data_IF_600093950031
#
_entry.id   IF_600093950031
#
_cell.length_a   1.000
_cell.length_b   1.000
_cell.length_c   1.000
_cell.angle_alpha   90.00
_cell.angle_beta   90.00
_cell.angle_gamma   90.00
#
_symmetry.space_group_name_H-M   'P 1'
#
loop_
_entity.id
_entity.type
_entity.pdbx_description
1 polymer ?
#
# COMPACT_ATOMS: atom_id res chain seq x y z
N UNK A 1 -69.14 14.84 -21.83
CA UNK A 1 -69.70 14.68 -23.14
C UNK A 1 -68.44 14.74 -24.06
N UNK A 2 -68.07 13.46 -24.40
CA UNK A 2 -66.73 13.27 -25.21
C UNK A 2 -67.25 12.89 -26.21
N UNK A 3 -67.12 13.67 -27.73
CA UNK A 3 -67.79 13.62 -28.92
C UNK A 3 -67.19 12.33 -29.60
N UNK A 4 -67.62 12.20 -30.53
CA UNK A 4 -66.65 11.15 -31.38
C UNK A 4 -66.81 11.52 -32.76
N UNK A 5 -65.70 10.92 -33.92
CA UNK A 5 -65.96 10.61 -35.04
C UNK A 5 -64.33 10.86 -35.50
N UNK A 6 -63.69 10.54 -36.45
CA UNK A 6 -63.61 9.38 -37.21
C UNK A 6 -63.16 9.41 -38.86
N UNK A 7 -62.16 8.09 -38.99
CA UNK A 7 -61.83 7.95 -40.67
C UNK A 7 -61.04 9.09 -40.71
N UNK A 8 -59.57 8.95 -42.08
CA UNK A 8 -59.39 7.42 -43.00
C UNK A 8 -57.81 7.86 -43.73
N UNK A 9 -57.43 7.51 -44.50
CA UNK A 9 -56.07 7.10 -44.97
C UNK A 9 -55.82 7.34 -46.22
N UNK A 10 -54.33 6.75 -46.32
CA UNK A 10 -53.77 6.98 -47.72
C UNK A 10 -52.55 7.58 -47.81
N UNK A 11 -51.51 7.23 -48.27
CA UNK A 11 -50.47 6.78 -49.61
C UNK A 11 -49.28 7.81 -49.63
N UNK A 12 -49.17 7.78 -50.54
CA UNK A 12 -47.45 7.13 -50.64
C UNK A 12 -46.07 7.63 -51.05
N UNK A 13 -45.10 6.88 -50.93
CA UNK A 13 -44.00 7.03 -51.79
C UNK A 13 -42.91 6.80 -50.72
N UNK A 14 -41.66 6.39 -51.27
CA UNK A 14 -40.74 5.71 -52.12
C UNK A 14 -39.75 4.83 -52.03
N UNK A 15 -39.47 3.75 -52.76
CA UNK A 15 -38.30 3.11 -53.27
C UNK A 15 -37.41 3.74 -53.33
N UNK A 16 -36.06 3.61 -52.76
CA UNK A 16 -34.43 3.31 -53.58
C UNK A 16 -33.39 3.19 -52.32
N UNK A 17 -32.40 2.23 -52.49
CA UNK A 17 -31.97 1.96 -53.44
C UNK A 17 -30.78 0.62 -52.94
N UNK A 18 -30.40 -0.23 -53.49
CA UNK A 18 -29.94 -1.58 -53.43
C UNK A 18 -28.83 -1.05 -53.93
N UNK A 19 -27.69 -0.48 -53.85
CA UNK A 19 -26.30 -0.03 -54.24
C UNK A 19 -25.18 -0.85 -52.96
N UNK A 20 -24.72 -2.20 -53.92
CA UNK A 20 -22.98 -2.68 -53.58
C UNK A 20 -22.70 -3.13 -52.34
N UNK A 21 -23.12 -4.13 -52.33
CA UNK A 21 -22.23 -5.73 -51.58
C UNK A 21 -21.18 -5.61 -52.71
N UNK A 22 -19.90 -5.53 -52.41
CA UNK A 22 -19.12 -6.54 -53.65
C UNK A 22 -17.45 -5.58 -53.22
N UNK A 23 -16.58 -7.10 -52.63
CA UNK A 23 -15.14 -6.86 -52.53
C UNK A 23 -14.73 -6.10 -51.61
N UNK A 24 -13.51 -6.42 -50.98
CA UNK A 24 -12.14 -7.72 -51.02
C UNK A 24 -12.00 -8.39 -49.66
N UNK A 25 -11.74 -9.31 -49.39
CA UNK A 25 -10.68 -9.84 -48.59
C UNK A 25 -9.54 -9.06 -48.90
N UNK A 26 -8.61 -8.42 -48.10
CA UNK A 26 -7.46 -8.22 -47.88
C UNK A 26 -6.43 -8.98 -46.70
N UNK A 27 -6.43 -10.33 -46.62
CA UNK A 27 -5.55 -10.89 -46.22
C UNK A 27 -3.95 -10.15 -46.63
N UNK A 28 -3.36 -8.98 -45.91
CA UNK A 28 -2.34 -8.80 -45.69
C UNK A 28 -1.08 -8.60 -44.27
N UNK A 29 -0.96 -9.95 -44.05
CA UNK A 29 0.24 -9.61 -42.63
C UNK A 29 1.35 -8.79 -42.89
N UNK A 30 1.90 -7.95 -42.83
CA UNK A 30 3.28 -7.01 -42.95
C UNK A 30 4.35 -8.31 -42.03
N UNK A 31 5.27 -8.29 -43.02
CA UNK A 31 6.48 -9.28 -42.76
C UNK A 31 7.32 -9.00 -41.69
N UNK A 32 7.48 -9.63 -40.46
CA UNK A 32 8.76 -9.14 -39.43
C UNK A 32 9.67 -9.37 -39.76
N UNK A 33 10.55 -8.00 -39.53
CA UNK A 33 12.09 -7.39 -39.74
C UNK A 33 12.42 -8.56 -38.44
N UNK A 34 13.36 -9.43 -39.58
CA UNK A 34 14.25 -10.40 -39.07
C UNK A 34 15.56 -9.10 -38.78
N UNK A 35 15.51 -8.69 -36.81
CA UNK A 35 16.51 -8.54 -36.51
C UNK A 35 17.00 -9.38 -35.42
N UNK A 36 18.03 -10.25 -35.23
CA UNK A 36 19.11 -10.53 -34.43
C UNK A 36 19.69 -9.42 -33.92
N UNK A 37 19.16 -9.29 -33.06
CA UNK A 37 19.18 -8.67 -30.96
C UNK A 37 20.57 -9.60 -30.77
N UNK A 38 21.66 -9.45 -30.84
CA UNK A 38 22.74 -10.30 -30.20
C UNK A 38 22.80 -9.30 -28.66
N UNK A 39 21.98 -10.00 -27.67
CA UNK A 39 22.48 -9.69 -26.06
C UNK A 39 24.25 -10.32 -26.36
N UNK A 40 24.91 -9.51 -25.76
CA UNK A 40 26.22 -9.75 -25.15
C UNK A 40 26.05 -9.96 -23.83
N UNK A 41 25.46 -11.03 -23.70
CA UNK A 41 25.64 -11.68 -22.32
C UNK A 41 27.21 -11.18 -20.99
N UNK A 42 26.92 -10.57 -20.08
CA UNK A 42 28.16 -10.75 -18.97
C UNK A 42 28.17 -12.38 -19.10
N UNK A 43 30.08 -12.12 -19.29
CA UNK A 43 29.94 -13.99 -19.38
C UNK A 43 29.93 -14.55 -17.76
N UNK A 44 29.18 -15.76 -17.99
CA UNK A 44 29.23 -16.60 -17.56
C UNK A 44 31.15 -16.89 -17.48
N UNK A 45 31.57 -17.62 -15.72
CA UNK A 45 32.37 -18.31 -15.39
C UNK A 45 31.86 -19.78 -15.87
N UNK A 46 32.55 -20.38 -16.69
CA UNK A 46 32.48 -21.62 -17.48
C UNK A 46 33.30 -22.59 -16.23
N UNK A 47 32.82 -22.83 -15.30
CA UNK A 47 33.46 -24.29 -14.34
C UNK A 47 32.04 -24.82 -13.65
N UNK A 48 31.37 -26.47 -14.27
CA UNK A 48 30.26 -26.96 -13.60
C UNK A 48 31.03 -27.63 -11.94
N UNK A 49 30.79 -26.95 -11.25
CA UNK A 49 31.03 -27.99 -9.40
C UNK A 49 30.32 -29.19 -9.59
N UNK A 50 31.06 -30.36 -9.43
CA UNK A 50 30.81 -31.29 -9.29
C UNK A 50 29.57 -31.67 -7.67
N UNK A 51 28.52 -32.27 -7.98
CA UNK A 51 26.95 -32.69 -7.30
C UNK A 51 27.58 -32.71 -5.47
N UNK A 52 28.41 -33.00 -5.28
CA UNK A 52 29.12 -33.34 -3.37
C UNK A 52 29.32 -32.44 -2.48
N UNK A 53 28.75 -30.76 -2.71
CA UNK A 53 29.04 -30.03 -1.69
C UNK A 53 27.96 -29.02 -1.37
N UNK A 54 26.53 -29.30 -1.41
CA UNK A 54 25.39 -28.82 -1.30
C UNK A 54 24.45 -29.11 0.41
N UNK A 55 25.30 -28.50 0.91
CA UNK A 55 24.96 -28.43 2.55
C UNK A 55 25.98 -27.49 3.39
N UNK A 56 26.34 -26.25 3.44
CA UNK A 56 26.06 -25.12 3.99
C UNK A 56 24.97 -24.32 4.69
N UNK A 57 25.01 -24.15 6.03
CA UNK A 57 23.71 -23.92 6.99
C UNK A 57 23.73 -22.38 6.38
N UNK A 58 22.44 -22.25 5.83
CA UNK A 58 22.28 -20.91 5.38
C UNK A 58 22.13 -19.96 6.33
N UNK A 59 22.81 -18.83 6.13
CA UNK A 59 22.65 -18.05 7.76
C UNK A 59 21.45 -17.56 7.64
N UNK A 60 21.14 -17.39 9.15
CA UNK A 60 20.20 -16.98 9.41
C UNK A 60 19.81 -15.36 9.80
N UNK A 61 20.97 -14.33 9.22
CA UNK A 61 20.69 -12.96 9.11
C UNK A 61 20.40 -12.54 7.50
N UNK A 62 19.47 -12.12 7.62
CA UNK A 62 18.56 -11.34 6.44
C UNK A 62 19.93 -10.41 5.96
N UNK A 63 20.07 -10.43 4.68
CA UNK A 63 20.78 -9.83 3.31
C UNK A 63 20.35 -8.19 3.77
N UNK A 64 21.19 -7.48 4.38
CA UNK A 64 21.15 -5.96 4.21
C UNK A 64 20.34 -5.43 2.81
N UNK A 65 19.52 -5.22 2.33
CA UNK A 65 19.64 -4.10 1.01
C UNK A 65 20.11 -2.88 0.92
N UNK A 66 20.95 -3.45 0.00
CA UNK A 66 21.52 -1.39 -0.54
C UNK A 66 20.42 -0.86 -1.08
N UNK A 67 19.89 0.28 0.15
CA UNK A 67 19.15 1.48 -0.76
C UNK A 67 20.24 1.74 -1.32
N UNK A 68 19.88 1.74 -2.45
CA UNK A 68 20.79 3.07 -3.43
C UNK A 68 20.14 4.47 -3.39
N UNK A 69 21.05 5.28 -3.21
CA UNK A 69 20.75 6.59 -3.20
C UNK A 69 20.78 7.05 -4.19
N UNK A 70 19.68 6.75 -5.42
CA UNK A 70 19.13 7.45 -6.89
C UNK A 70 18.53 8.53 -6.60
N UNK A 71 19.05 9.58 -6.18
CA UNK A 71 18.58 11.31 -7.08
C UNK A 71 18.52 10.94 -8.43
N UNK A 72 17.87 9.50 -9.35
CA UNK A 72 17.02 9.56 -10.51
C UNK A 72 16.39 10.44 -10.32
N UNK A 73 16.12 11.31 -11.76
CA UNK A 73 14.90 11.86 -11.86
C UNK A 73 13.71 11.19 -12.35
N UNK A 74 13.15 11.16 -11.68
CA UNK A 74 11.38 10.29 -11.86
C UNK A 74 10.46 10.87 -13.23
N UNK A 75 10.55 10.63 -14.18
CA UNK A 75 9.61 11.00 -15.26
C UNK A 75 8.28 11.13 -14.13
N UNK A 76 7.45 12.37 -14.92
CA UNK A 76 6.48 12.86 -14.53
C UNK A 76 4.77 11.88 -14.25
N UNK A 77 5.22 10.59 -14.36
CA UNK A 77 3.91 9.42 -14.25
C UNK A 77 4.24 7.85 -13.50
N UNK A 78 5.37 7.91 -13.12
CA UNK A 78 5.88 6.26 -12.41
C UNK A 78 6.47 6.46 -11.56
N UNK A 79 5.86 5.88 -10.68
CA UNK A 79 6.06 5.92 -8.68
C UNK A 79 5.69 6.56 -8.50
N UNK A 80 4.59 6.12 -7.62
CA UNK A 80 4.42 7.23 -5.73
C UNK A 80 5.83 7.12 -5.15
N UNK A 81 7.26 7.24 -5.65
CA UNK A 81 8.05 7.48 -5.33
C UNK A 81 8.50 8.83 -4.73
N UNK A 82 9.33 8.88 -3.39
CA UNK A 82 9.52 9.91 -2.53
C UNK A 82 9.62 11.29 -3.30
N UNK A 83 8.91 11.77 -3.96
CA UNK A 83 8.87 13.34 -4.17
C UNK A 83 7.75 13.82 -3.78
N UNK A 84 6.45 13.44 -3.55
CA UNK A 84 5.41 14.12 -3.14
C UNK A 84 5.47 14.35 -1.46
N UNK A 85 5.89 13.89 -0.59
CA UNK A 85 5.01 14.38 0.84
C UNK A 85 6.48 15.35 0.98
N UNK A 86 6.24 16.24 2.16
CA UNK A 86 6.75 17.49 2.60
C UNK A 86 8.72 16.17 2.74
N UNK A 87 9.73 16.88 2.71
CA UNK A 87 10.55 16.20 3.17
C UNK A 87 11.34 15.41 4.57
N UNK A 88 10.15 16.00 5.34
CA UNK A 88 9.81 15.62 6.83
C UNK A 88 8.95 14.44 6.69
N UNK A 89 7.89 14.47 6.31
CA UNK A 89 6.62 13.40 6.03
C UNK A 89 7.55 11.97 5.51
N UNK A 90 8.15 12.26 4.84
CA UNK A 90 8.48 11.39 3.63
C UNK A 90 9.46 10.46 4.34
N UNK A 91 10.42 11.22 5.33
CA UNK A 91 11.65 10.66 5.98
C UNK A 91 11.08 9.83 7.18
N UNK A 92 10.37 10.25 7.90
CA UNK A 92 9.14 9.65 8.63
C UNK A 92 8.50 8.49 8.60
N UNK A 93 8.02 8.35 7.08
CA UNK A 93 7.20 6.80 6.82
C UNK A 93 8.65 6.19 6.84
N UNK A 94 9.41 6.41 5.90
CA UNK A 94 10.46 5.74 5.71
C UNK A 94 11.00 5.02 7.10
N UNK A 95 11.39 5.78 8.01
CA UNK A 95 12.14 5.43 9.46
C UNK A 95 10.90 4.15 10.02
N UNK A 96 9.39 4.70 9.73
CA UNK A 96 8.42 3.83 10.37
C UNK A 96 8.81 2.73 9.11
N UNK A 97 8.74 2.90 8.38
CA UNK A 97 8.47 1.37 7.57
C UNK A 97 10.02 0.33 7.91
N UNK A 98 11.26 1.14 8.35
CA UNK A 98 12.22 0.25 8.82
C UNK A 98 12.32 0.06 10.28
N UNK A 99 11.74 0.50 10.68
CA UNK A 99 11.04 0.04 12.60
C UNK A 99 10.20 -0.97 12.45
N UNK A 100 9.47 -1.39 11.46
CA UNK A 100 8.55 -2.41 11.55
C UNK A 100 9.27 -3.54 10.18
N UNK A 101 9.81 -3.34 9.72
CA UNK A 101 10.66 -4.40 9.08
C UNK A 101 11.61 -5.22 9.49
N UNK A 102 12.19 -4.15 10.48
CA UNK A 102 13.48 -4.90 11.59
C UNK A 102 12.77 -6.19 12.69
N UNK A 103 11.48 -5.91 12.49
CA UNK A 103 10.39 -6.64 13.40
C UNK A 103 9.74 -7.68 13.26
N UNK A 104 9.85 -7.85 12.06
CA UNK A 104 8.93 -8.92 10.91
C UNK A 104 9.93 -10.09 11.46
N UNK A 105 9.16 -11.03 11.86
CA UNK A 105 9.93 -12.70 12.14
C UNK A 105 9.28 -13.31 11.59
N UNK A 106 10.27 -14.44 11.17
CA UNK A 106 9.28 -15.60 10.31
C UNK A 106 9.65 -15.38 8.79
N UNK A 107 9.53 -16.13 7.96
CA UNK A 107 9.30 -15.95 6.42
C UNK A 107 8.18 -17.20 5.96
N UNK A 108 7.46 -16.58 5.48
CA UNK A 108 5.82 -17.10 5.14
C UNK A 108 6.36 -16.97 3.43
N UNK A 109 5.75 -18.18 2.59
CA UNK A 109 6.03 -18.47 1.08
C UNK A 109 4.48 -18.76 1.04
N UNK A 110 3.69 -17.10 -0.18
CA UNK A 110 2.69 -17.37 -0.53
C UNK A 110 2.32 -17.73 -1.98
N UNK A 111 1.52 -18.95 -2.15
CA UNK A 111 1.59 -19.43 -3.61
C UNK A 111 0.29 -19.24 -3.95
N UNK A 112 0.54 -18.70 -5.22
CA UNK A 112 -0.87 -17.61 -5.60
C UNK A 112 -1.23 -17.84 -7.41
N UNK A 113 -2.20 -18.35 -8.00
CA UNK A 113 -1.90 -18.81 -9.25
C UNK A 113 -2.24 -16.71 -9.72
N UNK A 114 -2.02 -16.97 -11.56
CA UNK A 114 -1.74 -15.63 -12.07
C UNK A 114 -3.51 -15.26 -12.17
N UNK A 115 -3.76 -16.08 -12.87
CA UNK A 115 -5.50 -15.87 -12.72
C UNK A 115 -6.62 -15.49 -11.66
N UNK A 116 -6.06 -15.87 -10.07
CA UNK A 116 -6.73 -15.99 -9.09
C UNK A 116 -6.26 -14.95 -8.02
N UNK A 117 -5.08 -13.95 -7.95
CA UNK A 117 -3.85 -13.65 -7.31
C UNK A 117 -4.97 -12.54 -6.71
N UNK A 118 -5.99 -12.16 -6.90
CA UNK A 118 -6.65 -11.20 -5.82
C UNK A 118 -7.48 -12.22 -5.12
N UNK A 119 -8.15 -13.11 -5.19
CA UNK A 119 -9.19 -13.87 -4.40
C UNK A 119 -7.46 -14.57 -3.37
N UNK A 120 -6.80 -15.04 -3.79
CA UNK A 120 -5.82 -15.52 -3.29
C UNK A 120 -5.66 -14.52 -2.40
N UNK A 121 -5.11 -13.60 -2.45
CA UNK A 121 -4.14 -12.58 -1.59
C UNK A 121 -5.14 -12.20 -0.76
N UNK A 122 -6.78 -11.89 -0.92
CA UNK A 122 -7.18 -11.44 -0.03
C UNK A 122 -7.70 -12.34 1.05
N UNK A 123 -8.17 -13.78 0.61
CA UNK A 123 -8.19 -14.67 1.61
C UNK A 123 -6.90 -14.58 2.15
N UNK A 124 -5.86 -14.64 1.97
CA UNK A 124 -4.64 -15.17 2.72
C UNK A 124 -4.68 -14.34 3.90
N UNK A 125 -5.26 -12.85 3.25
CA UNK A 125 -4.95 -11.94 4.53
C UNK A 125 -6.24 -11.55 5.83
N UNK A 126 -7.20 -12.12 5.07
CA UNK A 126 -8.33 -12.41 6.00
C UNK A 126 -8.04 -13.76 6.96
N UNK A 127 -7.66 -14.65 6.66
CA UNK A 127 -7.78 -15.66 7.27
C UNK A 127 -5.74 -15.66 8.03
N UNK A 128 -5.28 -15.00 7.82
CA UNK A 128 -4.07 -14.95 8.75
C UNK A 128 -4.07 -13.93 9.35
N UNK A 129 -3.72 -12.70 10.39
CA UNK A 129 -3.94 -11.71 10.85
C UNK A 129 -2.25 -11.62 11.22
N UNK A 130 -1.49 -12.57 11.72
CA UNK A 130 0.11 -12.92 11.60
C UNK A 130 0.57 -12.78 10.13
N UNK A 131 0.41 -12.56 9.01
CA UNK A 131 0.70 -12.45 7.65
C UNK A 131 1.40 -11.22 8.28
N UNK A 132 0.72 -10.29 8.29
CA UNK A 132 1.70 -8.73 8.63
C UNK A 132 2.99 -8.78 9.48
N UNK A 133 3.00 -9.77 10.09
CA UNK A 133 4.11 -9.57 11.10
C UNK A 133 5.07 -10.45 10.74
N UNK A 134 5.22 -10.51 9.12
CA UNK A 134 6.33 -11.67 8.56
C UNK A 134 6.71 -11.18 6.92
N UNK A 135 8.05 -11.59 6.81
CA UNK A 135 8.41 -11.77 5.52
C UNK A 135 7.66 -12.79 5.11
N UNK A 136 7.02 -11.87 3.45
CA UNK A 136 6.57 -12.47 2.57
C UNK A 136 7.48 -12.83 1.10
N UNK A 137 7.27 -14.04 1.07
CA UNK A 137 7.64 -14.27 -0.63
C UNK A 137 6.97 -14.90 -1.06
N UNK A 138 6.76 -14.73 -2.53
CA UNK A 138 6.03 -15.39 -3.59
C UNK A 138 6.42 -16.73 -4.23
N UNK A 139 5.24 -17.41 -4.55
CA UNK A 139 5.37 -18.25 -5.68
C UNK A 139 4.42 -18.54 -6.25
N UNK A 140 4.76 -18.39 -7.44
CA UNK A 140 3.60 -18.83 -8.71
C UNK A 140 3.50 -20.24 -8.98
N UNK A 141 2.01 -20.92 -8.75
CA UNK A 141 1.93 -21.99 -9.16
C UNK A 141 2.19 -22.55 -11.10
N UNK A 142 2.81 -24.17 -10.49
CA UNK A 142 3.46 -24.21 -12.04
C UNK A 142 4.30 -23.92 -12.72
N UNK A 143 4.90 -23.21 -11.60
CA UNK A 143 6.07 -21.93 -12.06
C UNK A 143 7.25 -22.11 -11.37
N UNK A 144 8.80 -22.27 -12.06
CA UNK A 144 9.99 -22.50 -11.19
C UNK A 144 10.67 -21.17 -11.08
N UNK A 145 10.46 -20.64 -9.72
CA UNK A 145 11.52 -19.08 -9.63
C UNK A 145 11.64 -19.20 -7.65
N UNK A 146 12.53 -18.17 -7.45
CA UNK A 146 13.03 -17.64 -6.03
C UNK A 146 12.59 -16.12 -6.43
N UNK A 147 11.89 -16.10 -4.90
CA UNK A 147 11.32 -14.95 -5.30
C UNK A 147 12.75 -14.00 -4.38
N UNK A 148 13.43 -13.30 -5.26
CA UNK A 148 14.15 -12.34 -5.01
C UNK A 148 13.66 -10.78 -5.20
N UNK A 149 12.50 -10.38 -4.77
CA UNK A 149 11.88 -9.48 -5.04
C UNK A 149 11.21 -9.35 -6.32
N UNK A 150 11.56 -10.24 -6.82
CA UNK A 150 10.58 -10.25 -8.54
C UNK A 150 9.13 -10.58 -8.62
N UNK A 151 9.09 -11.37 -7.69
CA UNK A 151 7.83 -12.60 -7.97
C UNK A 151 6.90 -11.77 -6.64
N UNK A 152 7.35 -10.90 -5.90
CA UNK A 152 6.30 -10.18 -5.03
C UNK A 152 6.09 -8.88 -5.79
N UNK A 153 7.07 -8.42 -5.72
CA UNK A 153 6.80 -7.16 -6.93
C UNK A 153 5.49 -7.45 -8.16
N UNK A 154 5.79 -8.40 -9.08
CA UNK A 154 4.80 -9.24 -9.84
C UNK A 154 3.46 -9.50 -9.06
N UNK A 155 3.43 -10.14 -8.15
CA UNK A 155 2.34 -10.84 -7.20
C UNK A 155 1.15 -9.31 -7.00
N UNK A 156 1.78 -8.47 -6.30
CA UNK A 156 1.10 -7.35 -5.96
C UNK A 156 0.50 -6.70 -7.34
N UNK A 157 1.43 -6.26 -8.38
CA UNK A 157 0.56 -5.88 -9.71
C UNK A 157 0.08 -6.12 -10.08
N UNK A 158 -0.03 -8.01 -10.31
CA UNK A 158 -1.27 -8.19 -10.87
C UNK A 158 -2.75 -8.31 -10.06
N UNK A 159 -2.42 -8.40 -8.43
CA UNK A 159 -3.51 -8.45 -7.92
C UNK A 159 -4.05 -6.95 -8.05
N UNK A 160 -3.05 -5.67 -7.44
CA UNK A 160 -3.77 -4.51 -7.60
C UNK A 160 -4.68 -4.12 -9.05
N UNK A 161 -4.02 -4.96 -10.39
CA UNK A 161 -4.49 -4.77 -11.48
C UNK A 161 -6.48 -5.16 -11.29
N UNK A 162 -6.43 -6.40 -10.99
CA UNK A 162 -7.91 -6.95 -10.52
C UNK A 162 -8.50 -6.13 -9.70
N UNK A 163 -7.72 -5.66 -8.54
CA UNK A 163 -8.67 -5.44 -7.07
C UNK A 163 -8.77 -3.78 -8.04
N UNK A 164 -8.26 -2.79 -8.55
CA UNK A 164 -9.08 -1.58 -9.14
C UNK A 164 -10.21 -1.67 -9.81
N UNK A 165 -10.46 -2.61 -10.88
CA UNK A 165 -11.91 -2.78 -11.12
C UNK A 165 -13.15 -3.22 -10.30
N UNK A 166 -12.83 -3.92 -9.28
CA UNK A 166 -14.59 -4.46 -8.63
C UNK A 166 -14.01 -3.77 -7.43
N UNK A 167 -13.09 -2.94 -6.85
CA UNK A 167 -13.15 -2.55 -5.46
C UNK A 167 -13.06 -0.88 -5.56
N UNK A 168 -12.15 -0.17 -6.60
CA UNK A 168 -12.40 1.31 -7.09
C UNK A 168 -12.61 1.89 -7.52
N UNK A 169 -13.41 2.92 -7.69
CA UNK A 169 -13.84 3.99 -8.64
C UNK A 169 -11.94 4.92 -9.21
N UNK A 170 -12.35 5.43 -10.65
CA UNK A 170 -11.79 6.31 -10.86
C UNK A 170 -11.12 6.05 -12.49
N UNK A 171 -10.67 6.86 -13.32
CA UNK A 171 -10.05 6.62 -14.44
C UNK A 171 -8.88 6.54 -14.91
N UNK A 172 -7.76 6.81 -14.50
CA UNK A 172 -6.17 6.95 -14.49
C UNK A 172 -5.69 6.93 -13.10
N UNK A 173 -6.39 7.51 -12.03
CA UNK A 173 -6.07 7.00 -10.99
C UNK A 173 -7.47 6.89 -9.98
N UNK A 174 -7.24 5.92 -9.14
CA UNK A 174 -8.44 5.22 -8.45
C UNK A 174 -8.31 5.52 -6.64
N UNK A 175 -9.77 5.67 -6.23
CA UNK A 175 -10.02 5.58 -5.12
C UNK A 175 -10.71 4.22 -4.51
N UNK A 176 -10.81 4.12 -3.46
CA UNK A 176 -11.72 2.72 -2.88
C UNK A 176 -12.95 3.33 -3.13
N UNK A 177 -13.86 2.18 -3.40
CA UNK A 177 -15.41 2.38 -3.83
C UNK A 177 -16.21 2.57 -2.83
N UNK A 178 -17.11 3.46 -2.58
CA UNK A 178 -18.11 3.31 -1.37
C UNK A 178 -18.99 2.76 -1.77
N UNK A 179 -19.37 1.37 -1.62
CA UNK A 179 -20.80 0.58 -2.18
C UNK A 179 -21.50 -0.51 -0.57
N UNK A 180 -22.95 -0.31 -0.76
CA UNK A 180 -23.17 -1.35 -0.14
C UNK A 180 -23.38 -2.48 -0.14
N UNK A 181 -22.72 -3.12 -1.52
CA UNK A 181 -22.54 -3.92 -2.08
C UNK A 181 -20.77 -4.91 -1.80
N UNK A 182 -20.32 -3.65 -1.23
CA UNK A 182 -18.63 -4.17 -1.00
C UNK A 182 -18.52 -4.21 0.37
N UNK A 183 -18.23 -5.14 1.57
CA UNK A 183 -18.25 -5.85 2.90
C UNK A 183 -16.94 -4.56 3.23
N UNK A 184 -16.83 -4.24 4.68
CA UNK A 184 -16.35 -3.52 5.22
C UNK A 184 -14.60 -4.05 5.19
N UNK A 185 -15.16 -5.56 5.82
CA UNK A 185 -14.16 -6.66 6.14
C UNK A 185 -13.32 -6.40 4.91
N UNK A 186 -13.51 -6.68 3.71
CA UNK A 186 -12.81 -6.50 2.51
C UNK A 186 -12.04 -5.58 2.06
N UNK A 187 -12.68 -4.44 2.22
CA UNK A 187 -12.12 -2.65 2.44
C UNK A 187 -10.81 -2.85 3.58
N UNK A 188 -10.80 -3.31 4.89
CA UNK A 188 -9.95 -3.16 5.86
C UNK A 188 -9.37 -4.80 5.32
N UNK A 189 -9.79 -5.75 4.85
CA UNK A 189 -8.24 -6.28 4.16
C UNK A 189 -7.57 -5.89 3.10
N UNK A 190 -8.07 -5.13 2.40
CA UNK A 190 -7.15 -4.21 1.13
C UNK A 190 -5.92 -3.52 1.71
N UNK A 191 -6.58 -2.85 2.54
CA UNK A 191 -6.06 -1.58 4.14
C UNK A 191 -4.84 -2.70 4.44
N UNK A 192 -4.97 -3.93 5.13
CA UNK A 192 -3.80 -4.31 5.44
C UNK A 192 -2.67 -5.10 3.99
N UNK A 193 -3.35 -5.39 2.97
CA UNK A 193 -2.75 -5.38 2.09
C UNK A 193 -1.49 -4.33 1.58
N UNK A 194 -2.22 -3.34 1.21
CA UNK A 194 -1.64 -2.03 0.85
C UNK A 194 -0.39 -1.24 1.98
N UNK A 195 -0.52 -2.09 2.87
CA UNK A 195 0.31 -1.31 4.42
C UNK A 195 1.38 -2.66 4.28
N UNK A 196 1.56 -3.39 4.51
CA UNK A 196 2.24 -4.70 4.42
C UNK A 196 2.76 -4.91 3.06
N UNK A 197 2.61 -4.27 2.13
CA UNK A 197 3.59 -4.21 0.72
C UNK A 197 4.23 -3.13 1.08
N UNK A 198 3.74 -1.97 1.79
CA UNK A 198 5.02 -0.96 1.32
C UNK A 198 6.02 -0.83 2.41
N UNK A 199 5.80 -2.28 3.74
CA UNK A 199 6.73 -2.46 4.58
C UNK A 199 7.66 -3.49 3.76
N UNK A 200 7.08 -4.07 2.95
CA UNK A 200 8.11 -5.02 2.10
C UNK A 200 8.56 -4.46 0.98
N UNK A 201 7.98 -3.73 0.38
CA UNK A 201 8.52 -3.50 -0.73
C UNK A 201 9.41 -1.61 -0.99
N UNK A 202 8.46 -1.07 -0.10
CA UNK A 202 8.80 0.34 0.15
C UNK A 202 8.16 1.14 -1.45
N UNK A 203 7.13 0.14 -1.72
CA UNK A 203 6.04 1.03 -3.00
C UNK A 203 5.08 0.76 -2.79
N UNK A 204 4.17 1.61 -2.89
CA UNK A 204 2.47 1.63 -2.73
C UNK A 204 2.69 1.94 -3.86
N UNK A 205 1.19 1.06 -4.35
CA UNK A 205 0.08 0.68 -5.28
C UNK A 205 0.36 2.06 -6.79
N UNK A 206 0.68 2.43 -7.52
CA UNK A 206 0.88 3.29 -8.67
C UNK A 206 -0.23 3.73 -9.32
N UNK A 207 -1.64 3.28 -9.35
CA UNK A 207 -2.56 3.45 -9.87
C UNK A 207 -3.49 4.07 -8.85
N UNK A 208 -3.21 4.59 -7.26
CA UNK A 208 -4.10 4.59 -6.28
C UNK A 208 -3.72 6.12 -6.12
N UNK A 209 -4.98 7.03 -6.10
CA UNK A 209 -4.68 8.34 -6.02
C UNK A 209 -4.07 9.27 -5.25
N UNK A 210 -2.91 9.90 -5.35
CA UNK A 210 -2.00 10.50 -5.01
C UNK A 210 -2.94 11.08 -3.97
N UNK A 211 -3.97 12.14 -4.26
CA UNK A 211 -4.33 12.68 -3.13
C UNK A 211 -4.96 12.06 -1.93
N UNK A 212 -5.49 10.84 -2.28
CA UNK A 212 -6.00 9.97 -1.21
C UNK A 212 -4.93 9.65 -0.72
N UNK A 213 -3.93 9.00 -1.13
CA UNK A 213 -2.66 8.19 -0.73
C UNK A 213 -2.24 9.66 0.72
N UNK A 214 -2.05 10.56 0.01
CA UNK A 214 -1.14 11.33 1.02
C UNK A 214 -1.80 12.30 2.42
N UNK A 215 -3.78 12.00 1.99
CA UNK A 215 -4.65 12.69 3.21
C UNK A 215 -4.60 11.33 4.07
N UNK A 216 -4.81 9.78 3.28
CA UNK A 216 -4.44 8.45 4.12
C UNK A 216 -3.41 8.49 5.33
N UNK A 217 -1.92 8.85 4.75
CA UNK A 217 -0.76 8.57 5.42
C UNK A 217 -0.42 9.89 6.33
N UNK A 218 -0.75 11.19 6.23
CA UNK A 218 -0.63 12.53 6.53
C UNK A 218 -1.65 13.59 6.75
N UNK A 219 -3.12 13.07 6.67
CA UNK A 219 -3.83 13.83 7.20
C UNK A 219 -3.96 14.69 5.72
N UNK A 220 -5.57 14.29 5.90
CA UNK A 220 -6.28 15.46 4.79
C UNK A 220 -5.68 16.85 4.13
N UNK A 221 -5.55 17.49 5.80
CA UNK A 221 -4.90 19.20 5.38
C UNK A 221 -3.74 19.38 5.16
N UNK A 222 -2.65 17.43 4.64
CA UNK A 222 -1.80 17.97 4.05
C UNK A 222 -1.82 18.06 2.11
N UNK A 223 -3.12 17.77 1.91
CA UNK A 223 -3.20 17.83 0.76
C UNK A 223 -4.03 19.64 0.38
N UNK A 224 -2.76 20.12 -0.65
CA UNK A 224 -3.28 21.66 -1.10
C UNK A 224 -4.44 21.34 -2.15
N UNK A 225 -5.19 22.84 -1.98
CA UNK A 225 -6.78 22.85 -3.11
C UNK A 225 -5.90 22.81 -4.29
N UNK A 226 -4.89 23.06 -4.72
CA UNK A 226 -4.11 23.03 -6.38
C UNK A 226 -3.50 21.43 -6.69
N UNK A 227 -3.24 21.07 -5.79
CA UNK A 227 -2.89 19.29 -5.41
C UNK A 227 -4.04 18.43 -5.55
N UNK A 228 -5.14 19.24 -5.14
CA UNK A 228 -6.12 17.99 -4.95
C UNK A 228 -7.18 18.04 -6.04
N UNK A 229 -7.65 19.49 -6.84
CA UNK A 229 -7.98 19.64 -8.38
C UNK A 229 -7.13 19.60 -9.44
N UNK A 230 -5.75 19.27 -9.28
CA UNK A 230 -4.63 18.08 -10.44
C UNK A 230 -5.19 16.66 -10.06
N UNK A 231 -5.21 16.25 -8.76
CA UNK A 231 -5.11 14.68 -8.85
C UNK A 231 -6.73 14.44 -9.13
N UNK A 232 -7.88 15.64 -9.14
CA UNK A 232 -9.10 15.22 -9.60
C UNK A 232 -8.99 15.06 -11.31
N UNK A 233 -8.39 16.05 -12.00
CA UNK A 233 -8.19 16.10 -13.30
C UNK A 233 -7.69 14.64 -13.50
N UNK A 234 -6.84 13.80 -13.19
CA UNK A 234 -6.62 12.44 -13.28
C UNK A 234 -7.38 11.54 -12.79
N UNK A 235 -7.80 11.34 -11.70
CA UNK A 235 -9.46 11.09 -11.59
C UNK A 235 -10.67 10.47 -12.51
N UNK A 236 -11.10 11.87 -13.15
CA UNK A 236 -11.83 11.84 -13.56
C UNK A 236 -11.78 11.23 -15.31
N UNK A 237 -13.08 11.10 -16.32
CA UNK A 237 -12.47 11.34 -17.71
C UNK A 237 -11.69 11.56 -18.11
N UNK A 238 -11.06 11.36 -19.43
CA UNK A 238 -9.68 12.54 -20.45
C UNK A 238 -10.78 13.03 -20.98
N UNK A 239 -11.95 13.59 -21.43
CA UNK A 239 -12.88 14.18 -22.09
C UNK A 239 -13.06 15.36 -21.11
N UNK A 240 -13.73 14.84 -19.99
CA UNK A 240 -13.91 15.78 -18.86
C UNK A 240 -13.42 16.78 -18.50
N UNK A 241 -11.88 15.51 -18.06
CA UNK A 241 -11.08 16.72 -17.97
C UNK A 241 -9.95 17.46 -18.83
N UNK A 242 -9.87 17.24 -19.49
CA UNK A 242 -9.89 18.10 -20.91
C UNK A 242 -10.83 19.45 -21.26
N UNK A 243 -12.05 19.27 -20.53
CA UNK A 243 -12.94 20.70 -20.76
C UNK A 243 -13.12 21.41 -19.76
N UNK A 244 -13.27 21.23 -18.52
CA UNK A 244 -12.62 21.15 -17.18
C UNK A 244 -11.33 22.24 -17.28
N UNK A 245 -10.54 21.73 -18.26
CA UNK A 245 -9.04 22.70 -18.30
C UNK A 245 -9.64 23.35 -19.79
N UNK A 246 -10.02 23.45 -20.40
CA UNK A 246 -10.55 24.23 -21.84
C UNK A 246 -10.97 25.34 -21.44
N UNK A 247 -12.15 25.30 -20.04
CA UNK A 247 -12.77 26.79 -19.83
C UNK A 247 -12.59 27.52 -19.23
N UNK A 248 -11.09 27.74 -18.43
CA UNK A 248 -10.70 28.77 -18.20
C UNK A 248 -9.97 29.85 -18.80
N UNK A 249 -9.55 29.09 -19.69
CA UNK A 249 -9.21 30.14 -21.34
C UNK A 249 -9.81 30.28 -22.16
N UNK A 250 -11.64 30.00 -22.08
CA UNK A 250 -12.56 30.34 -23.29
C UNK A 250 -13.36 31.37 -22.59
N UNK A 251 -13.28 31.87 -21.33
CA UNK A 251 -14.18 33.02 -20.42
C UNK A 251 -13.39 33.99 -20.50
N UNK A 252 -14.25 34.69 -21.68
CA UNK A 252 -13.78 36.48 -21.92
C UNK A 252 -14.66 36.66 -20.66
N UNK A 253 -14.33 38.11 -20.49
CA UNK A 253 -14.53 39.12 -19.60
C UNK A 253 -14.66 38.63 -18.25
N UNK A 254 -14.57 36.98 -17.51
CA UNK A 254 -15.07 36.53 -16.66
C UNK A 254 -16.26 36.29 -16.35
N UNK A 255 -17.21 35.71 -17.81
CA UNK A 255 -18.34 35.05 -18.13
C UNK A 255 -18.15 33.83 -18.49
N UNK A 256 -19.03 32.61 -18.25
CA UNK A 256 -18.82 31.63 -18.48
C UNK A 256 -19.74 31.69 -19.78
N UNK A 257 -19.49 30.66 -21.14
CA UNK A 257 -20.13 30.80 -22.51
C UNK A 257 -21.22 29.68 -22.12
N UNK A 258 -22.34 29.50 -22.92
CA UNK A 258 -23.31 28.98 -22.89
C UNK A 258 -23.43 27.62 -23.00
N UNK A 259 -22.13 27.04 -23.27
CA UNK A 259 -21.77 25.35 -23.66
C UNK A 259 -21.26 25.09 -22.66
N UNK A 260 -19.67 25.99 -22.06
CA UNK A 260 -19.43 25.68 -20.81
C UNK A 260 -20.49 25.83 -19.82
N UNK A 261 -21.54 26.57 -19.82
CA UNK A 261 -22.11 26.25 -18.30
C UNK A 261 -22.94 25.00 -18.37
N UNK A 262 -23.71 24.80 -19.94
CA UNK A 262 -24.22 23.33 -20.00
C UNK A 262 -23.43 22.34 -19.85
N UNK A 263 -22.52 21.86 -20.42
CA UNK A 263 -21.44 21.02 -19.48
C UNK A 263 -21.23 21.35 -18.31
N UNK A 264 -20.87 22.30 -17.52
CA UNK A 264 -20.50 22.14 -15.99
C UNK A 264 -21.98 22.04 -15.12
N UNK A 265 -23.23 22.39 -15.99
CA UNK A 265 -24.53 21.94 -15.06
C UNK A 265 -24.59 20.42 -15.00
N UNK A 266 -24.18 19.35 -16.28
CA UNK A 266 -24.40 17.97 -16.53
C UNK A 266 -23.12 17.30 -15.18
N UNK A 267 -22.03 18.07 -15.41
CA UNK A 267 -21.05 17.56 -14.90
C UNK A 267 -20.85 17.68 -13.31
N UNK A 268 -21.64 18.63 -12.93
CA UNK A 268 -21.84 19.15 -11.60
C UNK A 268 -23.05 18.47 -10.91
N UNK A 269 -24.06 17.87 -11.80
CA UNK A 269 -25.28 17.10 -11.91
C UNK A 269 -24.63 15.66 -10.97
N UNK A 270 -23.70 15.05 -11.51
CA UNK A 270 -23.04 13.42 -11.28
C UNK A 270 -22.71 13.55 -9.31
N UNK A 271 -22.16 14.85 -9.03
CA UNK A 271 -21.63 15.12 -8.11
C UNK A 271 -22.65 15.62 -7.05
N UNK A 272 -23.41 15.78 -7.60
CA UNK A 272 -24.88 16.53 -6.61
C UNK A 272 -25.24 17.74 -5.89
N UNK A 273 -24.26 18.79 -7.03
CA UNK A 273 -24.03 19.92 -6.89
C UNK A 273 -25.11 20.43 -7.12
N UNK A 274 -25.85 21.39 -6.62
CA UNK A 274 -27.13 22.13 -6.83
C UNK A 274 -27.13 23.87 -7.25
N UNK A 275 -25.18 24.00 -6.68
CA UNK A 275 -25.28 25.51 -7.21
C UNK A 275 -25.41 25.83 -8.54
N UNK A 276 -25.52 27.00 -9.01
CA UNK A 276 -24.85 27.02 -10.78
C UNK A 276 -23.45 27.88 -10.71
N UNK A 277 -23.33 27.13 -11.81
CA UNK A 277 -22.10 27.30 -11.70
C UNK A 277 -21.34 28.53 -12.24
N UNK A 278 -20.56 29.31 -11.85
CA UNK A 278 -20.42 30.66 -12.12
C UNK A 278 -18.32 30.62 -12.30
N UNK A 279 -17.70 31.27 -13.37
CA UNK A 279 -16.42 32.09 -13.26
C UNK A 279 -15.83 31.99 -11.78
N UNK A 280 -16.84 32.71 -10.83
CA UNK A 280 -15.95 33.25 -9.72
C UNK A 280 -16.03 31.88 -8.52
N UNK A 281 -17.17 30.99 -9.04
CA UNK A 281 -17.20 29.92 -8.07
C UNK A 281 -17.11 28.76 -8.66
N UNK A 282 -16.27 28.50 -9.64
CA UNK A 282 -16.22 27.49 -10.52
C UNK A 282 -14.68 26.59 -9.51
N UNK A 283 -13.70 27.45 -9.30
CA UNK A 283 -12.56 26.64 -8.20
C UNK A 283 -12.61 26.05 -7.11
N UNK A 284 -13.57 27.53 -6.03
CA UNK A 284 -13.86 27.02 -4.90
C UNK A 284 -14.93 25.47 -5.09
N UNK A 285 -15.90 25.46 -5.83
CA UNK A 285 -16.65 24.29 -6.54
C UNK A 285 -16.29 22.79 -6.83
N UNK A 286 -15.48 22.87 -7.70
CA UNK A 286 -14.16 21.78 -7.81
C UNK A 286 -13.56 21.45 -7.16
N UNK A 287 -13.25 22.27 -5.78
CA UNK A 287 -12.38 21.89 -4.80
C UNK A 287 -12.88 21.13 -3.90
N UNK A 288 -14.60 21.34 -3.58
CA UNK A 288 -15.15 20.96 -2.70
C UNK A 288 -15.59 19.50 -2.94
N UNK A 289 -16.09 19.76 -4.77
CA UNK A 289 -15.93 17.86 -5.29
C UNK A 289 -15.00 17.20 -5.26
N UNK A 290 -13.88 17.93 -5.26
CA UNK A 290 -12.72 16.76 -5.62
C UNK A 290 -12.43 16.50 -3.47
N UNK A 291 -12.69 17.68 -2.72
CA UNK A 291 -12.57 16.91 -1.57
C UNK A 291 -13.71 15.82 -1.01
N UNK A 292 -14.81 15.75 -1.46
CA UNK A 292 -15.62 14.93 -1.40
C UNK A 292 -15.28 13.47 -2.16
N UNK A 293 -14.86 13.48 -3.37
CA UNK A 293 -14.61 12.54 -3.80
C UNK A 293 -13.40 11.52 -3.85
N UNK A 294 -12.76 12.86 -3.87
CA UNK A 294 -10.75 11.93 -3.51
C UNK A 294 -10.29 11.56 -1.83
N UNK A 295 -11.22 12.64 -0.97
CA UNK A 295 -10.86 12.36 0.71
C UNK A 295 -12.05 11.93 1.57
N UNK A 296 -13.11 12.07 1.54
CA UNK A 296 -14.16 12.25 2.47
C UNK A 296 -15.24 11.14 2.08
N UNK A 297 -15.36 10.85 1.08
CA UNK A 297 -16.29 9.59 0.29
C UNK A 297 -15.29 8.41 0.98
N UNK A 298 -13.52 8.03 0.00
CA UNK A 298 -13.32 6.49 0.44
C UNK A 298 -12.66 7.01 1.84
N UNK A 299 -12.16 8.11 2.57
CA UNK A 299 -12.11 7.46 3.71
C UNK A 299 -13.10 6.79 4.87
N UNK A 300 -14.65 6.72 4.02
CA UNK A 300 -15.66 5.93 4.77
C UNK A 300 -15.25 4.36 4.57
N UNK A 301 -14.61 4.11 3.13
CA UNK A 301 -14.61 2.83 2.57
C UNK A 301 -13.28 1.68 3.61
N UNK A 302 -12.21 3.15 3.69
CA UNK A 302 -10.93 2.97 4.39
C UNK A 302 -10.87 3.35 5.18
N UNK A 303 -10.80 3.18 6.44
CA UNK A 303 -10.54 4.32 8.00
C UNK A 303 -9.43 4.87 8.09
N UNK A 304 -9.21 6.05 8.29
CA UNK A 304 -8.46 7.12 8.02
C UNK A 304 -7.39 6.89 8.77
N UNK A 305 -7.44 6.00 10.44
CA UNK A 305 -6.59 5.29 10.66
C UNK A 305 -6.24 3.96 10.10
N UNK A 306 -5.15 4.33 9.24
CA UNK A 306 -4.81 2.86 8.46
C UNK A 306 -4.58 1.96 9.11
N UNK A 307 -4.86 0.72 8.70
CA UNK A 307 -3.85 -0.63 9.69
C UNK A 307 -2.49 -0.34 9.52
N UNK A 308 -1.85 0.55 8.64
CA UNK A 308 -0.53 1.15 9.38
C UNK A 308 -0.30 1.64 10.42
N UNK A 309 -1.35 2.49 10.85
CA UNK A 309 -1.48 3.10 12.22
C UNK A 309 -2.01 2.20 13.46
N UNK A 310 -2.56 1.45 13.03
CA UNK A 310 -3.12 -0.02 13.94
C UNK A 310 -1.71 -0.93 14.11
N UNK A 311 -1.33 -1.48 12.86
CA UNK A 311 -0.02 -1.91 12.91
C UNK A 311 1.07 -1.71 13.96
N UNK A 312 1.36 -0.13 13.72
CA UNK A 312 2.10 0.51 14.19
C UNK A 312 1.95 0.50 16.06
N UNK A 313 0.13 1.02 16.20
CA UNK A 313 -0.19 1.25 17.96
C UNK A 313 0.12 -0.41 18.55
N UNK A 314 -0.51 -1.04 17.95
CA UNK A 314 -0.42 -2.60 18.59
C UNK A 314 0.82 -2.74 18.27
N UNK A 315 2.04 -2.60 17.90
CA UNK A 315 3.15 -2.86 17.63
C UNK A 315 3.50 -2.54 18.94
N UNK A 316 3.48 -0.74 18.94
CA UNK A 316 3.65 -0.03 20.07
C UNK A 316 3.51 -0.64 21.56
N UNK A 317 1.75 -0.97 21.84
CA UNK A 317 1.43 -1.66 22.76
C UNK A 317 2.55 -2.90 23.12
N UNK A 318 2.47 -3.86 22.13
CA UNK A 318 3.48 -5.11 22.21
C UNK A 318 4.70 -4.88 22.79
N UNK A 319 6.00 -3.72 22.19
CA UNK A 319 7.00 -3.06 23.21
C UNK A 319 7.05 -2.46 24.26
N UNK A 320 5.73 -2.37 24.65
CA UNK A 320 5.47 -2.02 26.08
C UNK A 320 5.33 -3.27 27.04
N UNK A 321 4.74 -4.49 26.21
CA UNK A 321 4.41 -5.18 27.59
C UNK A 321 6.02 -6.32 27.69
N UNK A 322 6.39 -6.59 26.23
CA UNK A 322 7.67 -6.74 26.35
C UNK A 322 8.68 -6.28 27.10
N UNK A 323 8.54 -5.01 27.17
CA UNK A 323 9.58 -4.36 27.99
C UNK A 323 9.50 -4.43 29.34
N UNK A 324 7.67 -4.54 30.33
CA UNK A 324 7.54 -4.63 31.07
C UNK A 324 7.73 -6.19 31.65
N UNK A 325 7.27 -6.89 30.81
CA UNK A 325 7.85 -8.60 30.88
C UNK A 325 9.63 -8.77 31.61
N UNK A 326 10.50 -7.73 30.80
CA UNK A 326 11.65 -7.91 30.48
C UNK A 326 12.34 -7.30 31.91
N UNK A 327 11.54 -6.49 32.59
CA UNK A 327 12.11 -5.95 33.58
C UNK A 327 11.82 -6.23 34.93
N UNK A 328 10.22 -7.08 34.85
CA UNK A 328 9.81 -8.33 36.19
C UNK A 328 10.95 -9.20 36.08
N UNK A 329 11.46 -9.83 34.80
CA UNK A 329 11.88 -10.80 35.15
C UNK A 329 13.58 -10.69 35.45
N UNK A 330 14.01 -9.27 35.18
CA UNK A 330 15.55 -8.83 35.64
C UNK A 330 15.28 -8.33 36.93
N UNK A 331 13.92 -8.16 37.32
CA UNK A 331 14.26 -8.13 39.44
C UNK A 331 13.88 -9.25 39.85
N UNK A 332 13.25 -10.23 39.48
CA UNK A 332 13.26 -11.65 39.98
C UNK A 332 14.63 -12.17 40.03
N UNK A 333 15.47 -11.72 38.80
CA UNK A 333 17.04 -12.61 38.99
C UNK A 333 17.99 -11.90 40.09
N UNK A 334 17.33 -10.84 40.13
CA UNK A 334 17.76 -9.37 41.43
C UNK A 334 18.02 -10.12 42.11
N UNK A 335 16.57 -10.38 42.78
CA UNK A 335 16.02 -11.08 44.69
C UNK A 335 16.45 -12.15 44.54
N UNK A 336 16.87 -13.52 43.55
CA UNK A 336 17.06 -14.12 43.40
C UNK A 336 18.93 -14.90 43.95
N UNK A 337 19.03 -13.54 43.66
CA UNK A 337 20.50 -13.55 43.61
C UNK A 337 21.17 -13.02 44.96
N UNK A 338 19.99 -11.82 45.19
CA UNK A 338 20.06 -11.26 46.72
C UNK A 338 19.91 -12.45 47.75
N UNK A 339 18.91 -13.14 47.65
CA UNK A 339 18.61 -14.21 48.38
C UNK A 339 20.08 -14.88 48.68
N UNK A 340 20.62 -15.91 47.64
CA UNK A 340 21.44 -16.91 47.15
C UNK A 340 22.73 -16.28 47.91
N UNK A 341 23.27 -14.75 47.63
CA UNK A 341 24.21 -14.11 48.75
C UNK A 341 23.98 -14.11 49.91
N UNK A 342 22.72 -13.71 50.53
CA UNK A 342 22.41 -13.71 51.99
C UNK A 342 22.78 -15.01 52.89
N UNK A 343 22.09 -15.95 52.12
CA UNK A 343 22.33 -17.47 52.41
C UNK A 343 23.62 -18.16 52.47
N UNK A 344 24.30 -17.28 51.41
CA UNK A 344 25.76 -18.19 51.27
C UNK A 344 26.78 -16.91 52.28
N UNK A 345 26.48 -15.90 52.75
CA UNK A 345 26.95 -15.00 53.73
C UNK A 345 26.45 -15.90 55.34
N UNK A 346 25.65 -16.02 55.35
CA UNK A 346 25.06 -16.46 56.56
C UNK A 346 25.47 -18.13 57.09
N UNK A 347 25.94 -18.70 55.90
CA UNK A 347 26.70 -20.18 56.03
C UNK A 347 28.03 -20.02 56.26
N UNK A 348 28.70 -19.12 55.47
CA UNK A 348 30.48 -18.07 56.06
C UNK A 348 30.26 -18.04 57.25
N UNK A 349 29.46 -16.98 57.93
CA UNK A 349 29.04 -16.53 58.93
C UNK A 349 29.35 -17.43 60.38
N UNK A 350 28.41 -18.81 60.07
CA UNK A 350 28.03 -19.96 61.16
C UNK A 350 29.52 -20.76 60.89
N UNK A 351 30.02 -20.77 59.99
CA UNK A 351 31.56 -21.95 59.37
C UNK A 351 32.86 -20.84 60.39
N UNK A 352 32.47 -19.69 60.25
CA UNK A 352 33.71 -19.01 61.05
C UNK A 352 34.03 -18.75 62.76
N UNK A 353 32.14 -19.11 62.77
CA UNK A 353 31.82 -18.86 64.84
C UNK A 353 32.88 -19.77 65.44
N UNK A 354 33.25 -20.76 65.05
CA UNK A 354 33.65 -21.98 66.04
C UNK A 354 34.75 -21.56 66.33
N UNK A 355 35.98 -21.37 64.71
CA UNK A 355 37.19 -21.17 64.63
C UNK A 355 37.72 -19.75 65.55
N UNK A 356 36.83 -18.22 65.58
CA UNK A 356 36.86 -17.68 66.33
C UNK A 356 36.84 -18.21 67.82
N UNK A 357 35.92 -18.73 68.43
CA UNK A 357 36.02 -19.25 69.38
C UNK A 357 36.74 -20.44 69.96
N UNK A 358 37.58 -20.95 69.10
CA UNK A 358 39.10 -22.08 69.40
C UNK A 358 40.01 -21.02 69.53
N UNK A 359 40.19 -19.97 68.89
CA UNK A 359 41.16 -18.54 69.08
C UNK A 359 40.92 -17.95 70.35
N UNK A 360 39.86 -17.81 70.83
CA UNK A 360 39.68 -17.05 71.74
C UNK A 360 40.49 -18.23 73.59
N UNK A 361 40.22 -19.13 73.38
CA UNK A 361 40.10 -20.55 73.77
C UNK A 361 41.79 -20.92 74.14
N UNK A 362 42.31 -20.51 72.71
CA UNK A 362 44.00 -20.74 72.90
C UNK A 362 44.62 -19.22 73.22
N UNK A 363 43.91 -18.29 73.35
CA UNK A 363 44.62 -17.11 73.94
C UNK A 363 44.40 -16.70 75.27
N UNK A 364 43.32 -17.58 76.39
CA UNK A 364 43.49 -17.90 77.64
C UNK A 364 44.27 -18.45 78.38
N UNK A 365 45.16 -19.28 77.17
CA UNK A 365 46.07 -20.24 78.04
C UNK A 365 47.44 -20.37 77.77
N UNK A 366 47.88 -19.06 77.38
CA UNK A 366 49.33 -18.14 77.14
C UNK A 366 49.48 -17.61 79.01
N UNK A 367 50.76 -18.39 79.85
CA UNK A 367 50.59 -18.19 81.19
C UNK A 367 51.55 -16.45 81.36
N UNK A 368 50.28 -15.60 82.19
CA UNK A 368 51.22 -14.53 82.66
C UNK A 368 52.32 -14.62 83.04
N UNK A 369 53.45 -13.54 82.21
CA UNK A 369 55.08 -13.49 83.05
C UNK A 369 55.17 -12.11 83.68
#
# INVERSE_FOLDING_TARGET
>A
MVGSMDLDPALPMETVDQATLSMLDCDETPPFPDETVCFHGFGAPSEIPSEDNMWEPVSEKPLLVLLEEDKAYCGPKITICACFLTSKTFEDLKQRKMDVLDKLSGVTNVWVHRKTVMRDLLKTYENSREITQQLVTFSFHGEVGMDLDGLKREAYSLFWKQVLEDYFDGSSTFVPRVSPEIEESTMRTLGRIISHQYVLTGIFPVHINRAFMVAMLCGRQAVSDEDLIGDFLEYISENESQELKAIPAQSDQGELSGESCEFLLDFFSDYQVTKRPSASNLKSTLVQVAKNELLSKPAMAMDEKTELDQIMEDYLEQKEDQARESEKAAEESRDNAAKHKATAEDMRNRAMEPLSEAKKRARSDLPKK
#
